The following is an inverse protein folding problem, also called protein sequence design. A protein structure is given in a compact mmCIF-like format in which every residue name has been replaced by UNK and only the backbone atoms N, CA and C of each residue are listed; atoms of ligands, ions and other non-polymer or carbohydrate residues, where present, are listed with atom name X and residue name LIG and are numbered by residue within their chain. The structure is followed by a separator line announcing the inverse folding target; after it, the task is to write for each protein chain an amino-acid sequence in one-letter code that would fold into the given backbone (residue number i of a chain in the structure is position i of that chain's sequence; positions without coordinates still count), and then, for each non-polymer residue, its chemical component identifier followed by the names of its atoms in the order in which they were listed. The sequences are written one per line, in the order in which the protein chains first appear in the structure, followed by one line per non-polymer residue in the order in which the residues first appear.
data_IF_406741385705
#
_entry.id   IF_406741385705
#
_cell.length_a   1.000
_cell.length_b   1.000
_cell.length_c   1.000
_cell.angle_alpha   90.00
_cell.angle_beta   90.00
_cell.angle_gamma   90.00
#
_symmetry.space_group_name_H-M   'P 1'
#
loop_
_entity.id
_entity.type
_entity.pdbx_description
1 polymer ?
#
# COMPACT_ATOMS: atom_id res chain seq x y z
N UNK A 1 -6.98 -21.37 -30.37
CA UNK A 1 -8.42 -21.31 -30.23
C UNK A 1 -8.63 -21.44 -28.20
N UNK A 2 -7.03 -21.04 -27.34
CA UNK A 2 -7.11 -20.72 -25.74
C UNK A 2 -7.56 -19.40 -25.13
N UNK A 3 -7.26 -18.54 -26.31
CA UNK A 3 -7.52 -16.68 -25.47
C UNK A 3 -8.79 -16.30 -25.24
N UNK A 4 -9.69 -17.08 -25.52
CA UNK A 4 -11.23 -16.97 -25.14
C UNK A 4 -12.00 -16.86 -23.88
N UNK A 5 -10.94 -18.29 -23.20
CA UNK A 5 -11.77 -18.54 -22.10
C UNK A 5 -11.50 -17.91 -21.01
N UNK A 6 -9.91 -17.31 -21.23
CA UNK A 6 -9.43 -16.98 -20.42
C UNK A 6 -9.95 -15.53 -19.40
N UNK A 7 -10.59 -15.01 -20.94
CA UNK A 7 -10.77 -13.54 -20.40
C UNK A 7 -12.27 -13.61 -19.50
N UNK A 8 -13.18 -14.20 -19.90
CA UNK A 8 -14.46 -14.48 -19.24
C UNK A 8 -14.17 -14.76 -17.55
N UNK A 9 -13.41 -15.93 -17.96
CA UNK A 9 -12.65 -16.55 -16.32
C UNK A 9 -11.94 -15.42 -15.21
N UNK A 10 -11.17 -14.34 -16.14
CA UNK A 10 -10.62 -13.40 -15.55
C UNK A 10 -11.86 -12.40 -15.14
N UNK A 11 -12.68 -11.96 -15.67
CA UNK A 11 -13.95 -11.28 -15.09
C UNK A 11 -14.62 -11.80 -14.23
N UNK A 12 -15.04 -13.18 -14.14
CA UNK A 12 -15.20 -13.57 -12.91
C UNK A 12 -15.05 -13.82 -11.86
N UNK A 13 -13.67 -14.18 -11.80
CA UNK A 13 -12.53 -14.05 -10.95
C UNK A 13 -12.36 -12.91 -10.47
N UNK A 14 -12.72 -11.65 -10.90
CA UNK A 14 -12.09 -10.11 -10.72
C UNK A 14 -13.24 -10.18 -9.95
N UNK A 15 -14.61 -9.81 -10.54
CA UNK A 15 -15.99 -10.09 -9.93
C UNK A 15 -15.84 -10.32 -7.93
N UNK A 16 -16.00 -11.82 -8.17
CA UNK A 16 -15.92 -12.47 -7.35
C UNK A 16 -14.85 -11.80 -5.82
N UNK A 17 -13.48 -11.82 -6.61
CA UNK A 17 -12.25 -10.74 -5.22
C UNK A 17 -13.22 -9.57 -5.12
N UNK A 18 -13.97 -8.78 -6.23
CA UNK A 18 -14.59 -7.67 -5.63
C UNK A 18 -15.47 -7.38 -4.59
N UNK A 19 -16.38 -8.64 -4.77
CA UNK A 19 -17.93 -8.98 -4.08
C UNK A 19 -16.99 -9.48 -2.76
N UNK A 20 -15.44 -9.86 -2.33
CA UNK A 20 -15.63 -10.66 -0.69
C UNK A 20 -15.35 -9.18 0.08
N UNK A 21 -16.23 -9.42 1.13
CA UNK A 21 -16.17 -8.63 2.22
C UNK A 21 -15.31 -7.73 2.40
N UNK A 22 -13.81 -8.06 2.72
CA UNK A 22 -12.69 -7.47 3.32
C UNK A 22 -11.61 -7.07 2.51
N UNK A 23 -12.02 -7.57 1.36
CA UNK A 23 -11.06 -6.92 0.21
C UNK A 23 -10.66 -5.20 0.34
N UNK A 24 -11.56 -4.69 -0.45
CA UNK A 24 -11.75 -3.33 -0.32
C UNK A 24 -11.11 -2.77 0.78
N UNK A 25 -11.37 -3.06 2.11
CA UNK A 25 -11.19 -2.49 3.79
C UNK A 25 -9.67 -2.75 3.78
N UNK A 26 -9.02 -3.77 2.96
CA UNK A 26 -7.72 -4.08 3.79
C UNK A 26 -6.90 -3.69 2.92
N UNK A 27 -7.02 -3.29 1.14
CA UNK A 27 -6.70 -2.71 -0.03
C UNK A 27 -6.45 -1.27 0.87
N UNK A 28 -7.95 -0.37 1.00
CA UNK A 28 -7.97 0.70 2.14
C UNK A 28 -6.70 1.23 2.80
N UNK A 29 -6.20 -0.13 3.79
CA UNK A 29 -5.55 0.04 5.04
C UNK A 29 -4.60 -0.02 4.72
N UNK A 30 -3.98 -1.00 3.68
CA UNK A 30 -2.67 -1.24 2.97
C UNK A 30 -2.37 0.54 2.22
N UNK A 31 -2.96 0.72 1.16
CA UNK A 31 -2.90 1.94 0.25
C UNK A 31 -2.43 2.97 1.33
N UNK A 32 -3.29 3.38 2.46
CA UNK A 32 -3.46 4.20 3.02
C UNK A 32 -2.27 4.23 4.67
N UNK A 33 -1.12 3.53 4.50
CA UNK A 33 -0.26 3.15 5.53
C UNK A 33 1.02 3.05 4.95
N UNK A 34 0.94 2.82 3.24
CA UNK A 34 2.15 2.17 2.32
C UNK A 34 3.30 3.71 2.33
N UNK A 35 2.89 4.70 2.51
CA UNK A 35 3.66 5.74 2.83
C UNK A 35 4.86 5.63 3.70
N UNK A 36 4.09 5.32 4.93
CA UNK A 36 4.57 5.75 6.60
C UNK A 36 5.49 3.91 6.35
N UNK A 37 4.92 3.01 6.39
CA UNK A 37 6.07 1.54 5.96
C UNK A 37 6.90 1.78 4.83
N UNK A 38 6.73 2.58 4.03
CA UNK A 38 7.97 3.01 3.16
C UNK A 38 9.06 3.15 3.75
N UNK A 39 8.64 4.90 4.76
CA UNK A 39 9.37 5.84 5.37
C UNK A 39 10.15 4.79 6.70
N UNK A 40 9.25 4.05 7.09
CA UNK A 40 9.73 3.25 8.36
C UNK A 40 10.36 2.35 7.69
N UNK A 41 10.46 1.30 6.41
CA UNK A 41 11.64 0.70 5.90
C UNK A 41 13.09 1.00 5.80
N UNK A 42 12.86 2.72 5.05
CA UNK A 42 13.81 3.62 4.68
C UNK A 42 14.85 4.04 6.09
N UNK A 43 14.20 4.40 7.21
CA UNK A 43 14.54 5.06 8.33
C UNK A 43 15.12 3.60 9.59
N UNK A 44 14.82 2.22 9.00
CA UNK A 44 15.56 1.29 9.91
C UNK A 44 16.39 0.59 8.76
N UNK A 45 16.49 0.82 7.83
CA UNK A 45 17.47 0.54 6.99
C UNK A 45 18.92 1.69 7.23
N UNK A 46 18.36 2.73 7.44
CA UNK A 46 19.78 3.86 7.65
C UNK A 46 19.97 3.50 9.16
N UNK A 47 19.29 3.11 10.12
CA UNK A 47 19.73 3.10 11.56
C UNK A 47 20.33 2.04 12.12
N UNK A 48 19.79 0.80 11.30
CA UNK A 48 19.98 -0.61 11.81
C UNK A 48 21.05 -1.83 10.59
N UNK A 49 22.01 -1.54 10.91
CA UNK A 49 23.20 -2.36 10.15
C UNK A 49 22.68 -3.60 9.73
N UNK A 50 22.07 -4.46 11.10
CA UNK A 50 21.52 -5.64 10.39
C UNK A 50 20.34 -5.82 9.91
N UNK A 51 19.77 -4.83 9.73
CA UNK A 51 18.14 -4.96 9.15
C UNK A 51 18.98 -4.77 7.91
N UNK A 52 19.97 -3.71 7.29
CA UNK A 52 20.20 -3.44 5.62
C UNK A 52 20.75 -4.57 5.35
N UNK A 53 21.53 -5.60 5.97
CA UNK A 53 22.27 -6.83 5.54
C UNK A 53 20.82 -8.16 5.65
N UNK A 54 20.17 -8.04 6.51
CA UNK A 54 19.10 -8.93 6.09
C UNK A 54 17.81 -8.83 4.82
N UNK A 55 17.91 -7.36 4.38
CA UNK A 55 17.03 -6.95 3.21
C UNK A 55 18.08 -7.05 1.75
N UNK A 56 19.42 -6.92 1.95
CA UNK A 56 20.56 -7.52 1.03
C UNK A 56 20.13 -8.94 0.56
N UNK A 57 20.55 -9.76 2.03
CA UNK A 57 20.38 -10.86 1.84
C UNK A 57 18.90 -11.52 0.88
N UNK A 58 17.72 -10.67 1.68
CA UNK A 58 16.46 -11.61 0.71
C UNK A 58 16.75 -10.73 -0.80
N UNK A 59 17.32 -10.11 -0.92
CA UNK A 59 16.83 -9.33 -2.22
C UNK A 59 17.77 -10.35 -3.24
N UNK A 60 18.99 -10.52 -2.68
CA UNK A 60 19.90 -11.59 -3.80
C UNK A 60 19.18 -13.00 -3.58
N UNK A 61 18.33 -13.22 -2.62
CA UNK A 61 17.94 -14.84 -2.69
C UNK A 61 17.26 -14.92 -3.82
N UNK A 62 16.86 -16.23 -4.45
CA UNK A 62 16.18 -16.40 -5.57
C UNK A 62 14.59 -16.53 -5.68
N UNK A 63 14.11 -15.97 -4.41
CA UNK A 63 12.90 -16.04 -4.48
C UNK A 63 12.66 -14.33 -4.78
N UNK A 64 13.31 -13.94 -4.44
CA UNK A 64 13.19 -12.02 -4.58
C UNK A 64 13.69 -11.85 -5.97
N UNK A 65 14.26 -11.95 -6.61
CA UNK A 65 14.65 -12.13 -8.27
C UNK A 65 15.38 -11.04 -8.23
N UNK A 66 16.00 -10.55 -7.32
CA UNK A 66 16.66 -9.20 -7.19
C UNK A 66 16.41 -8.22 -6.90
N UNK A 67 14.80 -8.25 -6.64
CA UNK A 67 14.02 -6.92 -6.47
C UNK A 67 14.21 -6.81 -4.93
N UNK A 68 14.01 -5.27 -4.65
CA UNK A 68 14.29 -4.28 -3.45
C UNK A 68 12.59 -4.88 -2.40
N UNK A 69 12.71 -4.46 -1.25
CA UNK A 69 11.60 -4.71 -0.29
C UNK A 69 10.64 -3.40 -1.39
N UNK A 70 10.85 -2.57 -1.38
CA UNK A 70 10.47 -1.27 -2.07
C UNK A 70 9.29 -1.56 -3.03
N UNK A 71 10.32 -2.49 -4.33
CA UNK A 71 9.65 -2.68 -5.73
C UNK A 71 8.50 -3.74 -5.13
N UNK A 72 8.42 -4.62 -3.77
CA UNK A 72 7.85 -5.27 -3.27
C UNK A 72 6.21 -4.77 -3.01
N UNK A 73 6.81 -3.95 -2.02
CA UNK A 73 5.91 -3.03 -1.73
C UNK A 73 4.84 -1.89 -2.33
N UNK A 74 5.34 -1.54 -2.97
CA UNK A 74 4.59 -0.90 -4.10
C UNK A 74 3.67 -1.79 -4.94
N UNK A 75 3.81 -2.83 -5.02
CA UNK A 75 2.92 -3.67 -5.72
C UNK A 75 1.45 -3.58 -5.65
N UNK A 76 0.92 -3.83 -4.30
CA UNK A 76 -0.86 -3.95 -4.27
C UNK A 76 -1.13 -2.02 -4.75
N UNK A 77 -0.54 -1.03 -4.26
CA UNK A 77 -0.81 -0.20 -4.82
C UNK A 77 -1.43 -0.03 -6.24
N UNK A 78 -0.12 -0.56 -7.06
CA UNK A 78 -0.60 -0.57 -8.61
C UNK A 78 -1.27 -1.68 -8.98
N UNK A 79 -1.13 -2.73 -8.48
CA UNK A 79 -2.21 -3.67 -8.61
C UNK A 79 -3.61 -3.37 -9.44
N UNK A 80 -4.57 -2.67 -8.20
CA UNK A 80 -6.04 -2.17 -8.98
C UNK A 80 -5.89 -1.18 -10.29
N UNK A 81 -5.33 -0.54 -10.17
CA UNK A 81 -5.00 -0.03 -11.68
C UNK A 81 -4.33 -0.93 -12.30
N UNK A 82 -3.98 -1.83 -12.54
CA UNK A 82 -3.25 -2.70 -14.34
C UNK A 82 -4.35 -3.25 -14.71
N UNK A 83 -5.87 -3.51 -13.39
CA UNK A 83 -6.97 -4.39 -13.93
C UNK A 83 -7.57 -3.38 -15.12
N UNK A 84 -7.77 -2.30 -14.74
CA UNK A 84 -8.45 -1.48 -15.93
C UNK A 84 -8.32 -1.58 -17.29
N UNK A 85 -6.68 -1.26 -17.66
CA UNK A 85 -6.26 -1.26 -19.22
C UNK A 85 -6.50 -3.18 -19.56
N UNK A 86 -5.90 -3.67 -18.89
CA UNK A 86 -6.33 -5.43 -19.01
C UNK A 86 -7.84 -6.09 -19.01
N UNK A 87 -8.87 -5.21 -18.84
CA UNK A 87 -9.70 -5.57 -19.11
C UNK A 87 -10.52 -4.81 -20.04
N UNK A 88 -9.98 -3.64 -20.71
CA UNK A 88 -10.43 -2.91 -21.46
C UNK A 88 -10.03 -3.24 -22.66
N UNK A 89 -8.56 -3.74 -22.74
CA UNK A 89 -8.30 -4.37 -24.01
C UNK A 89 -8.74 -5.94 -24.49
N UNK A 90 -9.30 -6.79 -23.81
CA UNK A 90 -10.09 -7.90 -24.50
C UNK A 90 -11.57 -7.18 -24.93
N UNK A 91 -11.82 -6.29 -24.09
CA UNK A 91 -13.46 -5.60 -24.60
C UNK A 91 -13.55 -5.06 -25.79
N UNK A 92 -12.38 -4.36 -25.86
CA UNK A 92 -12.42 -3.94 -27.52
C UNK A 92 -12.47 -5.00 -28.01
N UNK A 93 -12.50 -5.88 -28.44
CA UNK A 93 -11.57 -7.56 -29.16
C UNK A 93 -12.99 -8.54 -29.25
N UNK A 94 -13.87 -8.22 -27.99
CA UNK A 94 -14.64 -8.78 -27.63
C UNK A 94 -16.12 -9.37 -28.52
N UNK A 95 -16.63 -10.00 -29.11
CA UNK A 95 -17.81 -9.80 -30.09
C UNK A 95 -19.25 -10.59 -29.24
N UNK A 96 -18.59 -11.56 -28.30
CA UNK A 96 -19.90 -12.01 -27.73
C UNK A 96 -20.79 -11.09 -26.54
N UNK A 97 -21.54 -10.76 -26.74
CA UNK A 97 -22.72 -9.69 -26.30
C UNK A 97 -22.37 -10.68 -24.19
N UNK A 98 -22.48 -11.21 -23.68
CA UNK A 98 -22.54 -11.89 -22.55
C UNK A 98 -21.33 -11.67 -21.96
N UNK A 99 -19.95 -11.95 -22.92
CA UNK A 99 -18.88 -12.09 -22.54
C UNK A 99 -18.77 -10.30 -22.34
N UNK A 100 -18.71 -9.18 -23.09
CA UNK A 100 -19.19 -7.77 -22.84
C UNK A 100 -19.38 -7.39 -21.78
N UNK A 101 -20.69 -8.24 -21.43
CA UNK A 101 -21.31 -6.86 -20.35
C UNK A 101 -20.40 -7.72 -19.21
N UNK A 102 -20.33 -8.57 -19.07
CA UNK A 102 -19.61 -9.57 -18.09
C UNK A 102 -18.02 -8.78 -17.50
N UNK A 103 -17.61 -8.41 -19.15
CA UNK A 103 -15.98 -7.85 -19.20
C UNK A 103 -16.43 -6.14 -18.51
N UNK A 104 -17.66 -5.65 -18.74
CA UNK A 104 -18.20 -4.25 -18.61
C UNK A 104 -18.58 -3.70 -17.17
N UNK A 105 -19.08 -4.58 -16.58
CA UNK A 105 -19.51 -5.18 -15.35
C UNK A 105 -18.13 -4.86 -14.29
N UNK A 106 -17.39 -5.50 -14.36
CA UNK A 106 -16.54 -5.81 -13.71
C UNK A 106 -15.17 -4.64 -14.17
N UNK A 107 -15.52 -4.22 -14.88
CA UNK A 107 -14.47 -2.66 -14.90
C UNK A 107 -15.13 -1.55 -14.57
N UNK A 108 -16.71 -1.39 -14.89
CA UNK A 108 -17.29 -0.84 -14.03
C UNK A 108 -17.05 -0.25 -12.40
N UNK A 109 -16.65 -2.13 -11.50
CA UNK A 109 -16.55 -2.11 -10.94
C UNK A 109 -14.99 -1.86 -10.20
N UNK A 110 -14.12 -2.23 -10.60
CA UNK A 110 -13.13 -1.79 -10.70
C UNK A 110 -12.30 -0.38 -10.98
N UNK A 111 -12.89 0.26 -11.83
CA UNK A 111 -12.91 1.97 -11.92
C UNK A 111 -13.20 2.42 -10.41
N UNK A 112 -14.45 2.28 -9.94
CA UNK A 112 -15.61 2.75 -8.98
C UNK A 112 -14.20 2.29 -7.29
N UNK A 113 -13.47 1.06 -7.34
CA UNK A 113 -12.82 0.80 -6.51
C UNK A 113 -11.78 1.60 -6.51
N UNK A 114 -11.28 1.53 -7.96
CA UNK A 114 -9.80 2.72 -7.93
C UNK A 114 -9.61 4.01 -7.49
N UNK A 115 -11.11 4.79 -7.37
CA UNK A 115 -11.49 6.03 -7.08
C UNK A 115 -11.68 6.20 -5.14
N UNK A 116 -12.53 5.12 -5.69
CA UNK A 116 -12.76 5.41 -3.96
C UNK A 116 -10.96 4.87 -2.86
N UNK A 117 -10.08 4.35 -3.83
CA UNK A 117 -8.90 4.17 -2.81
C UNK A 117 -8.15 5.60 -3.36
N UNK A 118 -8.60 6.05 -4.00
CA UNK A 118 -8.21 7.26 -4.42
C UNK A 118 -8.13 8.45 -3.49
N UNK A 119 -9.54 8.60 -3.34
CA UNK A 119 -10.29 9.23 -2.26
C UNK A 119 -10.05 9.01 -0.75
N UNK A 120 -9.54 7.83 -0.85
CA UNK A 120 -8.84 7.43 0.96
C UNK A 120 -7.90 8.45 0.84
N UNK A 121 -6.64 8.38 -0.17
CA UNK A 121 -5.66 8.73 0.31
C UNK A 121 -5.73 10.50 0.57
N UNK A 122 -6.48 10.96 -0.22
CA UNK A 122 -6.77 12.52 0.02
C UNK A 122 -7.34 13.22 1.53
N UNK A 123 -7.82 12.22 2.15
CA UNK A 123 -8.59 12.57 3.50
C UNK A 123 -7.09 12.76 4.50
N UNK A 124 -6.30 11.95 4.45
CA UNK A 124 -5.36 11.68 5.76
C UNK A 124 -4.42 12.72 5.53
N UNK A 125 -3.71 13.15 3.95
CA UNK A 125 -2.92 14.42 3.91
C UNK A 125 -3.63 15.76 3.93
N UNK A 126 -4.52 15.84 3.97
CA UNK A 126 -5.21 16.76 4.12
C UNK A 126 -5.12 17.27 5.82
N UNK A 127 -6.02 16.32 6.48
CA UNK A 127 -5.56 16.57 7.83
C UNK A 127 -4.24 16.75 8.49
N UNK A 128 -3.13 15.74 7.88
CA UNK A 128 -2.07 16.42 8.53
C UNK A 128 -1.42 17.88 8.06
N UNK A 129 -1.53 18.02 6.50
CA UNK A 129 -1.12 19.42 5.93
C UNK A 129 -1.80 20.35 7.37
N UNK A 130 -3.42 20.41 7.33
CA UNK A 130 -3.96 20.95 8.18
C UNK A 130 -3.14 21.75 9.88
N UNK A 131 -2.72 20.09 9.98
CA UNK A 131 -2.06 20.41 11.44
C UNK A 131 -1.07 21.11 11.54
N UNK A 132 -0.09 20.80 10.68
CA UNK A 132 1.38 21.50 10.62
C UNK A 132 1.19 22.92 10.17
N UNK A 133 -0.24 23.19 9.68
CA UNK A 133 0.00 24.71 9.46
C UNK A 133 -0.51 25.31 10.70
N UNK A 134 -1.45 24.84 11.49
CA UNK A 134 -1.64 25.31 12.74
C UNK A 134 -0.68 25.09 14.09
N UNK A 135 0.73 24.15 13.93
CA UNK A 135 1.80 24.30 14.80
C UNK A 135 2.64 25.39 13.98
N UNK A 136 2.50 25.80 13.37
CA UNK A 136 3.55 26.62 12.60
C UNK A 136 3.32 27.96 12.76
N UNK A 137 1.98 28.34 13.47
CA UNK A 137 1.30 29.67 13.48
C UNK A 137 1.30 30.05 15.11
N UNK A 138 1.28 28.64 15.85
CA UNK A 138 1.76 29.18 17.55
C UNK A 138 3.07 29.20 17.87
N UNK A 139 3.95 29.05 17.06
CA UNK A 139 5.51 29.09 17.61
C UNK A 139 5.80 30.30 16.94
N UNK A 140 5.37 31.10 16.02
CA UNK A 140 5.93 32.30 15.76
C UNK A 140 5.35 33.67 16.58
N UNK A 141 4.75 33.28 17.53
CA UNK A 141 3.74 34.36 18.81
C UNK A 141 4.57 34.23 20.02
N UNK A 142 5.46 33.54 20.36
CA UNK A 142 6.20 33.30 21.44
C UNK A 142 8.04 33.44 22.06
N UNK A 143 8.33 34.38 21.18
CA UNK A 143 9.84 34.17 21.29
C UNK A 143 10.32 35.55 21.29
N UNK A 144 9.67 36.39 21.55
CA UNK A 144 9.72 37.87 22.60
C UNK A 144 9.76 38.36 23.77
N UNK A 145 9.97 37.64 24.45
CA UNK A 145 10.35 37.86 25.95
C UNK A 145 11.14 36.88 26.97
N UNK A 146 12.19 37.80 27.78
CA UNK A 146 12.37 36.97 29.04
C UNK A 146 14.31 36.37 28.82
N UNK A 147 14.89 37.90 28.52
CA UNK A 147 16.19 37.42 28.92
C UNK A 147 15.64 37.43 30.45
N UNK A 148 16.11 36.63 31.08
CA UNK A 148 16.97 37.07 32.57
C UNK A 148 17.01 35.68 33.50
N UNK A 149 18.60 34.90 33.86
CA UNK A 149 18.57 34.38 34.75
C UNK A 149 18.56 32.79 35.40
N UNK A 150 19.56 32.21 35.75
CA UNK A 150 20.09 31.20 37.05
C UNK A 150 19.70 29.66 36.38
N UNK A 151 20.75 28.81 36.35
CA UNK A 151 21.09 27.74 36.67
C UNK A 151 20.42 27.08 38.08
N UNK A 152 19.21 26.22 37.85
CA UNK A 152 19.83 25.00 38.79
C UNK A 152 19.23 23.36 37.74
N UNK A 153 20.33 22.54 38.17
CA UNK A 153 20.30 20.93 38.71
C UNK A 153 18.53 20.55 38.49
N UNK A 154 18.38 19.53 37.98
CA UNK A 154 17.87 18.38 38.44
C UNK A 154 17.38 17.05 37.13
N UNK A 155 17.90 16.19 36.93
CA UNK A 155 17.52 15.17 36.87
C UNK A 155 15.49 14.81 36.33
N UNK A 156 16.47 13.90 34.77
CA UNK A 156 15.79 12.20 35.07
C UNK A 156 14.14 12.25 34.21
N UNK A 157 13.76 12.00 33.41
CA UNK A 157 12.69 11.05 32.68
C UNK A 157 13.16 10.35 32.08
N UNK A 158 13.37 9.12 32.27
CA UNK A 158 12.95 8.03 31.88
C UNK A 158 11.39 7.84 31.29
N UNK A 159 10.89 6.72 30.31
CA UNK A 159 9.32 6.05 29.90
C UNK A 159 9.03 6.16 29.06
N UNK A 160 9.26 4.70 28.07
CA UNK A 160 8.14 3.98 27.28
C UNK A 160 7.38 4.86 26.12
N UNK A 161 7.67 4.38 24.82
CA UNK A 161 7.22 4.08 23.75
C UNK A 161 7.96 2.94 22.62
N UNK A 162 7.29 1.98 22.97
CA UNK A 162 7.97 0.28 22.22
C UNK A 162 6.97 -0.41 22.08
N UNK A 163 5.87 -0.17 21.96
CA UNK A 163 5.14 -1.28 21.96
C UNK A 163 3.91 -1.45 20.86
N UNK A 164 4.07 -0.09 19.97
CA UNK A 164 2.61 0.17 19.18
C UNK A 164 3.09 -0.30 17.60
N UNK A 165 4.69 -0.40 17.34
CA UNK A 165 5.15 -0.70 15.94
C UNK A 165 5.20 -2.01 15.91
N UNK A 166 5.18 -3.11 16.79
CA UNK A 166 5.14 -4.66 16.25
C UNK A 166 4.14 -4.71 16.05
N UNK A 167 2.72 -4.45 16.49
CA UNK A 167 1.36 -5.19 15.75
C UNK A 167 1.62 -4.29 14.72
N UNK A 168 1.21 -3.45 14.30
CA UNK A 168 1.18 -2.71 12.74
C UNK A 168 2.07 -3.37 12.08
N UNK A 169 3.37 -4.04 12.05
CA UNK A 169 4.39 -4.35 11.05
C UNK A 169 4.18 -5.81 10.70
N UNK A 170 3.43 -6.75 12.00
CA UNK A 170 3.09 -7.59 11.90
C UNK A 170 1.61 -8.11 10.85
N UNK A 171 0.85 -6.66 11.25
CA UNK A 171 -0.23 -6.26 10.14
C UNK A 171 -0.21 -6.46 8.74
N UNK A 172 1.29 -5.58 8.44
CA UNK A 172 1.33 -5.43 7.38
C UNK A 172 2.34 -6.60 6.52
N UNK A 173 3.17 -7.08 7.51
CA UNK A 173 3.57 -8.24 6.84
C UNK A 173 2.65 -9.43 6.11
N UNK A 174 1.47 -9.74 7.31
CA UNK A 174 0.47 -10.68 6.47
C UNK A 174 -0.34 -10.15 5.48
N UNK A 175 -0.30 -8.90 5.60
CA UNK A 175 -0.96 -8.71 3.63
C UNK A 175 -0.37 -8.84 3.01
N UNK A 176 0.97 -8.56 2.67
CA UNK A 176 1.90 -8.57 1.97
C UNK A 176 1.85 -9.92 1.57
N UNK A 177 2.18 -10.86 2.69
CA UNK A 177 2.31 -12.29 2.12
C UNK A 177 0.96 -13.26 1.58
N UNK A 178 0.12 -12.54 1.64
CA UNK A 178 -1.33 -13.04 1.36
C UNK A 178 -1.27 -12.50 -0.31
N UNK A 179 -0.97 -11.02 -0.01
CA UNK A 179 -1.19 -10.37 -1.57
C UNK A 179 -0.34 -11.17 -2.65
N UNK A 180 1.06 -11.76 -1.95
CA UNK A 180 1.97 -12.05 -2.78
C UNK A 180 1.54 -13.63 -2.96
N UNK A 181 1.06 -14.38 -2.26
CA UNK A 181 0.60 -15.51 -2.39
C UNK A 181 -0.58 -15.63 -4.05
N UNK A 182 -1.19 -14.67 -3.07
CA UNK A 182 -2.64 -14.37 -4.23
C UNK A 182 -1.67 -14.12 -5.61
N UNK A 183 -0.83 -13.78 -5.67
CA UNK A 183 -0.18 -12.61 -7.47
C UNK A 183 0.53 -14.03 -7.51
N UNK A 184 1.22 -14.79 -6.77
CA UNK A 184 1.81 -15.93 -7.51
C UNK A 184 0.90 -16.80 -7.99
N UNK A 185 -0.21 -17.50 -7.60
CA UNK A 185 -1.24 -18.02 -8.00
C UNK A 185 -2.05 -17.26 -8.95
N UNK A 186 -1.83 -15.92 -9.58
CA UNK A 186 -2.24 -15.20 -10.45
C UNK A 186 -1.25 -14.89 -11.86
N UNK A 187 0.21 -15.30 -11.49
CA UNK A 187 1.21 -15.04 -12.24
C UNK A 187 1.81 -16.67 -12.94
N UNK A 188 1.47 -17.67 -11.74
CA UNK A 188 1.78 -19.06 -12.32
C UNK A 188 1.17 -18.88 -13.36
N UNK A 189 -0.28 -18.31 -13.89
CA UNK A 189 -1.38 -18.39 -14.90
C UNK A 189 -0.74 -17.62 -15.68
N UNK A 190 0.55 -16.61 -15.97
CA UNK A 190 0.58 -15.95 -16.96
C UNK A 190 2.64 -15.88 -17.29
N UNK A 191 2.95 -16.95 -17.43
CA UNK A 191 4.20 -17.59 -18.10
C UNK A 191 3.49 -18.39 -19.26
N UNK A 192 2.68 -18.06 -20.03
CA UNK A 192 1.96 -18.08 -21.53
C UNK A 192 1.91 -16.97 -22.51
#
# INVERSE_FOLDING_TARGET
MSDKKDVLELAHCLQCYWDQKDTIEELRTYINNFNKAMDCVHENRAKLPKFKEFLEKCQFSEQCKSETIDSYLIRPVQRVPRYIPLLTDPLNHTVDTLERVAIQDVLKRTKQITDQLNESKRKPENVSKTLLLQENNNNNNNNNNNNNNNNNNNNNLNTSNSNNVTTTTTTNLNIINRQLIKDGLMMESRHF
#
